data_IF_485269154497
#
_entry.id   IF_485269154497
#
_cell.length_a   1.000
_cell.length_b   1.000
_cell.length_c   1.000
_cell.angle_alpha   90.00
_cell.angle_beta   90.00
_cell.angle_gamma   90.00
#
_symmetry.space_group_name_H-M   'P 1'
#
loop_
_entity.id
_entity.type
_entity.pdbx_description
1 polymer ?
#
# COMPACT_ATOMS: atom_id res chain seq x y z
N UNK A 1 -8.41 8.59 17.95
CA UNK A 1 -7.89 7.18 17.97
C UNK A 1 -9.21 6.52 17.03
N UNK A 2 -8.92 5.99 15.66
CA UNK A 2 -9.55 4.95 14.96
C UNK A 2 -9.15 3.29 15.72
N UNK A 3 -10.64 3.05 16.83
CA UNK A 3 -10.47 2.24 17.40
C UNK A 3 -10.64 0.89 16.26
N UNK A 4 -9.25 0.38 16.80
CA UNK A 4 -9.22 -1.39 16.07
C UNK A 4 -11.17 -1.85 16.11
N UNK A 5 -11.97 -1.87 15.19
CA UNK A 5 -12.80 -2.35 15.14
C UNK A 5 -12.51 -3.76 16.08
N UNK A 6 -12.02 -4.10 17.02
CA UNK A 6 -11.97 -6.00 17.79
C UNK A 6 -13.23 -6.88 16.58
N UNK A 7 -12.96 -7.44 16.03
CA UNK A 7 -13.46 -8.56 15.41
C UNK A 7 -14.39 -8.86 16.74
N UNK A 8 -15.97 -8.99 16.40
CA UNK A 8 -17.07 -9.16 17.15
C UNK A 8 -16.43 -10.63 18.23
N UNK A 9 -16.21 -10.73 19.26
CA UNK A 9 -15.54 -11.46 20.18
C UNK A 9 -16.76 -12.61 19.69
N UNK A 10 -17.07 -13.62 19.56
CA UNK A 10 -17.68 -14.83 19.07
C UNK A 10 -18.29 -15.53 21.03
N UNK A 11 -19.42 -14.32 21.45
CA UNK A 11 -19.39 -15.48 23.23
C UNK A 11 -20.57 -16.69 22.69
N UNK A 12 -19.52 -17.47 22.84
CA UNK A 12 -20.60 -18.81 22.66
C UNK A 12 -22.00 -18.52 23.78
N UNK A 13 -22.87 -18.08 22.82
CA UNK A 13 -24.13 -18.34 23.57
C UNK A 13 -24.69 -19.74 23.16
N UNK A 14 -24.71 -20.73 24.45
CA UNK A 14 -25.23 -22.16 24.16
C UNK A 14 -26.70 -21.77 24.71
N UNK A 15 -27.58 -21.81 23.43
CA UNK A 15 -29.10 -21.93 23.33
C UNK A 15 -29.10 -23.87 23.86
N UNK A 16 -30.32 -23.94 24.02
CA UNK A 16 -30.87 -25.69 23.84
C UNK A 16 -30.54 -26.23 22.89
N UNK A 17 -31.14 -26.45 21.78
CA UNK A 17 -30.98 -26.22 20.15
C UNK A 17 -29.34 -26.22 19.95
N UNK A 18 -28.50 -25.35 20.16
CA UNK A 18 -26.58 -25.92 20.10
C UNK A 18 -26.51 -26.94 20.69
N UNK A 19 -26.66 -27.00 22.11
CA UNK A 19 -26.82 -28.41 22.90
C UNK A 19 -26.82 -29.69 22.59
N UNK A 20 -27.79 -29.72 22.12
CA UNK A 20 -28.44 -30.54 21.24
C UNK A 20 -27.61 -31.18 20.07
N UNK A 21 -27.04 -30.30 19.34
CA UNK A 21 -26.47 -30.38 17.96
C UNK A 21 -24.89 -31.06 18.22
N UNK A 22 -24.36 -30.16 19.20
CA UNK A 22 -23.17 -30.39 20.07
C UNK A 22 -23.33 -31.69 20.81
N UNK A 23 -23.93 -32.25 21.78
CA UNK A 23 -23.92 -33.52 21.68
C UNK A 23 -24.37 -35.00 20.71
N UNK A 24 -24.97 -34.58 19.47
CA UNK A 24 -25.03 -35.26 18.69
C UNK A 24 -24.13 -35.43 17.73
N UNK A 25 -23.18 -34.76 17.38
CA UNK A 25 -22.03 -34.21 17.00
C UNK A 25 -20.68 -35.07 17.45
N UNK A 26 -20.59 -34.64 19.02
CA UNK A 26 -19.87 -35.35 19.84
C UNK A 26 -20.21 -37.59 19.83
N UNK A 27 -21.20 -37.46 19.73
CA UNK A 27 -21.79 -39.09 19.71
C UNK A 27 -21.84 -39.65 18.33
N UNK A 28 -22.48 -39.00 17.25
CA UNK A 28 -21.86 -39.15 15.99
C UNK A 28 -20.15 -39.79 15.29
N UNK A 29 -19.54 -38.61 15.54
CA UNK A 29 -17.99 -39.16 15.12
C UNK A 29 -16.84 -39.33 16.33
N UNK A 30 -17.39 -39.71 17.45
CA UNK A 30 -16.95 -40.31 18.70
C UNK A 30 -15.92 -39.91 19.54
N UNK A 31 -15.79 -38.34 19.57
CA UNK A 31 -15.02 -37.28 19.73
C UNK A 31 -13.99 -37.43 20.99
N UNK A 32 -12.59 -37.97 20.68
CA UNK A 32 -12.09 -38.01 22.30
C UNK A 32 -10.90 -37.07 22.64
N UNK A 33 -10.41 -36.17 21.41
CA UNK A 33 -9.53 -35.56 21.17
C UNK A 33 -9.85 -34.13 20.71
N UNK A 34 -8.60 -32.96 20.44
CA UNK A 34 -8.65 -31.78 19.67
C UNK A 34 -8.73 -31.99 18.50
N UNK A 35 -7.64 -32.80 17.93
CA UNK A 35 -7.43 -33.54 16.89
C UNK A 35 -8.92 -34.27 15.80
N UNK A 36 -9.84 -35.37 16.70
CA UNK A 36 -10.98 -35.76 16.26
C UNK A 36 -12.20 -34.63 16.10
N UNK A 37 -12.10 -33.47 17.15
CA UNK A 37 -13.05 -32.38 16.45
C UNK A 37 -12.62 -31.45 15.23
N UNK A 38 -11.30 -31.66 14.64
CA UNK A 38 -10.93 -31.08 13.31
C UNK A 38 -11.45 -31.85 11.84
N UNK A 39 -10.80 -33.33 12.48
CA UNK A 39 -11.35 -34.02 11.17
C UNK A 39 -13.27 -34.10 11.40
N UNK A 40 -13.79 -34.44 12.37
CA UNK A 40 -15.20 -33.74 12.69
C UNK A 40 -15.66 -32.86 11.87
N UNK A 41 -15.18 -31.27 11.94
CA UNK A 41 -15.66 -30.40 11.69
C UNK A 41 -15.19 -30.43 10.09
N UNK A 42 -14.42 -30.90 9.21
CA UNK A 42 -14.16 -31.35 7.85
C UNK A 42 -15.12 -32.21 6.98
N UNK A 43 -15.33 -33.21 8.04
CA UNK A 43 -16.51 -33.97 7.49
C UNK A 43 -17.82 -33.73 7.41
N UNK A 44 -18.00 -32.72 8.47
CA UNK A 44 -19.43 -31.95 8.73
C UNK A 44 -19.31 -30.80 7.22
N UNK A 45 -18.22 -30.03 7.29
CA UNK A 45 -18.37 -29.19 6.20
C UNK A 45 -18.42 -29.57 4.48
N UNK A 46 -17.83 -30.71 4.71
CA UNK A 46 -18.31 -31.28 3.21
C UNK A 46 -18.91 -32.06 3.36
N UNK A 47 -19.80 -32.85 4.26
CA UNK A 47 -21.23 -33.53 4.08
C UNK A 47 -22.03 -31.90 3.83
N UNK A 48 -21.95 -30.72 4.55
CA UNK A 48 -23.01 -29.93 4.85
C UNK A 48 -22.82 -29.21 2.97
N UNK A 49 -22.13 -29.04 2.66
CA UNK A 49 -21.64 -28.53 1.39
C UNK A 49 -21.77 -29.56 0.19
N UNK A 50 -22.23 -30.73 0.18
CA UNK A 50 -22.67 -31.62 -0.64
C UNK A 50 -24.20 -31.99 -0.63
N UNK A 51 -24.92 -31.87 0.75
CA UNK A 51 -26.23 -31.46 0.69
C UNK A 51 -26.50 -30.46 0.29
N UNK A 52 -25.96 -29.27 0.31
CA UNK A 52 -26.42 -27.89 -0.03
C UNK A 52 -26.11 -28.02 -1.89
N UNK A 53 -25.04 -28.67 -2.29
CA UNK A 53 -25.44 -29.05 -4.01
C UNK A 53 -25.90 -29.89 -4.44
N UNK A 54 -26.56 -30.79 -3.98
CA UNK A 54 -27.87 -31.73 -3.91
C UNK A 54 -29.28 -31.22 -3.86
N UNK A 55 -29.27 -30.15 -3.58
CA UNK A 55 -30.57 -29.23 -2.93
C UNK A 55 -30.40 -28.10 -4.36
N UNK A 56 -28.98 -27.51 -4.78
CA UNK A 56 -28.96 -26.57 -6.23
C UNK A 56 -29.51 -28.32 -7.41
N UNK A 57 -28.81 -29.09 -7.53
CA UNK A 57 -29.35 -29.81 -8.81
C UNK A 57 -30.80 -30.04 -8.39
N UNK A 58 -31.10 -30.58 -7.70
CA UNK A 58 -33.23 -30.80 -7.75
C UNK A 58 -33.58 -29.46 -8.06
N UNK A 59 -33.44 -28.27 -7.68
CA UNK A 59 -33.51 -27.12 -7.96
C UNK A 59 -33.46 -26.68 -10.06
N UNK A 60 -32.21 -27.63 -10.38
CA UNK A 60 -31.34 -26.99 -11.04
C UNK A 60 -32.33 -28.31 -12.65
N UNK A 61 -32.55 -29.63 -11.99
CA UNK A 61 -33.52 -30.30 -12.73
C UNK A 61 -35.17 -30.35 -12.87
N UNK A 62 -35.50 -29.74 -11.33
CA UNK A 62 -36.74 -29.71 -11.46
C UNK A 62 -37.88 -30.10 -10.75
N UNK A 63 -37.28 -31.68 -10.17
CA UNK A 63 -37.18 -32.49 -9.58
C UNK A 63 -36.42 -33.17 -8.52
N UNK A 64 -36.87 -34.10 -7.42
CA UNK A 64 -35.80 -34.70 -6.67
C UNK A 64 -34.84 -36.26 -6.94
N UNK A 65 -34.04 -36.83 -7.00
CA UNK A 65 -33.62 -37.36 -7.02
C UNK A 65 -34.74 -39.20 -6.79
N UNK A 66 -34.74 -39.48 -8.12
CA UNK A 66 -35.90 -41.27 -7.87
C UNK A 66 -36.67 -40.64 -8.15
N UNK A 67 -37.74 -39.18 -8.64
CA UNK A 67 -38.85 -38.63 -8.40
C UNK A 67 -39.46 -39.02 -9.82
N UNK A 68 -40.66 -39.86 -10.39
CA UNK A 68 -40.61 -39.15 -11.52
C UNK A 68 -40.49 -37.97 -11.99
N UNK A 69 -40.33 -37.37 -13.54
CA UNK A 69 -40.50 -36.46 -13.94
C UNK A 69 -40.04 -36.49 -15.24
N UNK A 70 -41.05 -35.75 -16.65
CA UNK A 70 -40.65 -35.37 -17.60
C UNK A 70 -39.88 -35.00 -18.16
N UNK A 71 -38.55 -34.34 -17.47
CA UNK A 71 -37.36 -33.76 -17.54
C UNK A 71 -36.56 -34.59 -18.78
N UNK A 72 -36.11 -33.83 -19.30
CA UNK A 72 -35.28 -34.26 -20.80
C UNK A 72 -33.74 -34.44 -20.08
N UNK A 73 -33.44 -34.26 -18.96
CA UNK A 73 -32.29 -34.15 -17.78
C UNK A 73 -32.31 -35.23 -16.67
N UNK A 74 -30.99 -35.65 -16.67
CA UNK A 74 -31.05 -37.04 -15.05
C UNK A 74 -29.85 -36.69 -14.81
N UNK A 75 -30.14 -36.72 -13.33
CA UNK A 75 -29.18 -37.13 -12.45
C UNK A 75 -28.19 -38.41 -13.08
N UNK A 76 -26.90 -37.92 -13.13
CA UNK A 76 -25.80 -38.92 -13.56
C UNK A 76 -24.54 -39.05 -12.61
N UNK A 77 -25.18 -39.41 -10.95
CA UNK A 77 -23.82 -39.38 -10.31
C UNK A 77 -22.83 -38.32 -9.75
N UNK A 78 -21.80 -38.35 -8.91
CA UNK A 78 -21.08 -38.08 -9.27
C UNK A 78 -19.38 -37.44 -9.19
N UNK A 79 -19.10 -36.44 -9.36
CA UNK A 79 -17.75 -36.10 -9.30
C UNK A 79 -17.01 -36.25 -8.54
N UNK A 80 -15.81 -36.80 -7.65
CA UNK A 80 -15.10 -36.59 -6.64
C UNK A 80 -14.06 -35.26 -6.87
N UNK A 81 -13.82 -34.16 -5.82
CA UNK A 81 -13.40 -32.98 -6.17
C UNK A 81 -12.76 -32.82 -4.56
N UNK A 82 -11.19 -32.72 -4.71
CA UNK A 82 -10.32 -31.98 -3.96
C UNK A 82 -10.56 -30.40 -3.53
N UNK A 83 -11.23 -30.03 -2.44
CA UNK A 83 -11.18 -28.87 -2.54
C UNK A 83 -10.42 -28.47 -0.85
N UNK A 84 -9.89 -27.12 -0.83
CA UNK A 84 -8.95 -26.51 0.21
C UNK A 84 -10.19 -25.52 1.58
N UNK A 85 -10.28 -25.75 2.40
CA UNK A 85 -10.66 -25.05 3.36
C UNK A 85 -10.19 -24.79 4.61
N UNK A 86 -10.58 -23.93 5.63
CA UNK A 86 -10.09 -23.28 6.75
C UNK A 86 -9.56 -24.45 7.42
N UNK A 87 -10.14 -25.83 7.45
CA UNK A 87 -9.87 -26.71 8.52
C UNK A 87 -8.49 -27.73 7.61
N UNK A 88 -8.36 -27.62 6.48
CA UNK A 88 -7.41 -28.37 5.56
C UNK A 88 -8.23 -28.54 4.29
N UNK A 89 -7.55 -29.73 3.69
CA UNK A 89 -7.76 -30.52 2.27
C UNK A 89 -8.97 -31.33 2.54
N UNK A 90 -9.84 -31.20 1.68
CA UNK A 90 -11.01 -32.22 2.13
C UNK A 90 -11.80 -32.60 0.49
N UNK A 91 -12.30 -34.10 0.17
CA UNK A 91 -12.86 -34.72 -0.86
C UNK A 91 -14.30 -34.42 -0.68
N UNK A 92 -14.82 -33.39 -1.76
CA UNK A 92 -16.72 -33.50 -1.68
C UNK A 92 -17.30 -34.68 -3.11
N UNK A 93 -18.06 -35.01 -2.87
CA UNK A 93 -19.05 -35.05 -3.86
C UNK A 93 -19.93 -34.26 -4.85
N UNK A 94 -19.50 -34.16 -6.15
CA UNK A 94 -19.93 -32.97 -6.45
C UNK A 94 -21.53 -33.71 -7.84
N UNK A 95 -22.71 -33.28 -7.74
CA UNK A 95 -23.60 -34.07 -8.11
C UNK A 95 -23.30 -33.67 -9.72
N UNK A 96 -24.09 -34.58 -10.59
CA UNK A 96 -23.89 -34.19 -11.79
C UNK A 96 -25.45 -34.59 -12.92
N UNK A 97 -24.97 -33.68 -13.63
CA UNK A 97 -26.67 -33.93 -14.63
C UNK A 97 -26.00 -34.88 -16.00
N UNK A 98 -26.69 -35.13 -16.51
CA UNK A 98 -26.39 -36.33 -17.90
C UNK A 98 -26.18 -35.13 -19.04
N UNK A 99 -26.43 -34.18 -19.12
CA UNK A 99 -26.75 -33.03 -20.44
C UNK A 99 -24.67 -32.03 -19.96
N UNK A 100 -24.58 -32.49 -18.72
CA UNK A 100 -23.61 -31.46 -18.43
C UNK A 100 -23.94 -30.31 -18.10
N UNK A 101 -24.80 -29.35 -18.18
CA UNK A 101 -25.88 -28.10 -18.37
C UNK A 101 -25.68 -27.82 -16.38
N UNK A 102 -25.48 -28.52 -15.78
CA UNK A 102 -25.62 -28.28 -14.54
C UNK A 102 -24.07 -27.02 -13.99
N UNK A 103 -24.31 -25.71 -13.01
CA UNK A 103 -23.67 -24.84 -13.12
C UNK A 103 -23.32 -24.87 -11.08
N UNK A 104 -22.65 -25.42 -10.45
CA UNK A 104 -22.92 -25.66 -8.83
C UNK A 104 -22.63 -24.24 -8.60
N UNK A 105 -23.59 -23.13 -7.61
CA UNK A 105 -23.11 -21.77 -6.86
C UNK A 105 -22.01 -22.12 -5.76
N UNK A 106 -22.56 -22.95 -4.74
CA UNK A 106 -21.70 -23.33 -3.76
C UNK A 106 -20.13 -23.33 -3.67
N UNK A 107 -19.73 -24.30 -4.69
CA UNK A 107 -18.53 -24.36 -5.36
C UNK A 107 -18.63 -24.66 -6.73
N UNK A 108 -18.41 -23.65 -7.57
CA UNK A 108 -18.09 -23.39 -8.86
C UNK A 108 -17.33 -24.04 -9.24
N UNK A 109 -17.63 -24.62 -10.65
CA UNK A 109 -16.47 -25.44 -11.35
C UNK A 109 -15.42 -25.11 -11.31
N UNK A 110 -14.53 -25.78 -11.02
CA UNK A 110 -12.82 -26.11 -11.11
C UNK A 110 -12.43 -24.90 -10.14
N UNK A 111 -13.21 -24.20 -8.86
CA UNK A 111 -12.84 -23.95 -7.72
C UNK A 111 -12.66 -24.80 -6.92
N UNK A 112 -11.39 -24.63 -7.10
CA UNK A 112 -10.66 -25.61 -5.30
C UNK A 112 -10.42 -25.49 -4.15
N UNK A 113 -10.36 -23.72 -3.99
CA UNK A 113 -9.98 -23.35 -2.89
C UNK A 113 -11.55 -22.46 -2.26
N UNK A 114 -12.51 -23.00 -1.08
CA UNK A 114 -13.17 -22.48 -0.67
C UNK A 114 -12.56 -21.54 1.06
N UNK A 115 -11.07 -21.43 1.24
CA UNK A 115 -11.08 -20.50 2.19
C UNK A 115 -10.93 -19.28 1.57
N UNK A 116 -11.29 -18.34 2.93
CA UNK A 116 -11.51 -17.18 2.92
C UNK A 116 -9.55 -16.42 3.06
N UNK A 117 -8.61 -17.40 2.82
CA UNK A 117 -7.44 -17.40 2.13
C UNK A 117 -6.72 -15.94 1.29
N UNK A 118 -7.41 -16.21 0.31
CA UNK A 118 -7.04 -15.31 -0.45
C UNK A 118 -6.45 -13.53 0.35
N UNK A 119 -7.72 -13.45 1.06
CA UNK A 119 -7.04 -11.72 1.57
C UNK A 119 -5.76 -12.00 3.07
N UNK A 120 -5.26 -12.96 3.23
CA UNK A 120 -4.68 -13.68 4.43
C UNK A 120 -3.15 -13.77 3.52
N UNK A 121 -3.66 -14.28 1.83
CA UNK A 121 -1.83 -14.02 1.00
C UNK A 121 -1.74 -12.98 1.30
N UNK A 122 -2.87 -11.89 0.79
CA UNK A 122 -3.04 -10.51 0.25
C UNK A 122 -1.65 -9.91 1.11
N UNK A 123 -2.23 -10.50 2.32
CA UNK A 123 -1.99 -9.62 3.68
C UNK A 123 -0.26 -9.71 3.91
N UNK A 124 0.20 -11.16 3.91
CA UNK A 124 1.61 -11.82 4.00
C UNK A 124 2.07 -10.94 2.86
N UNK A 125 1.69 -10.97 2.17
CA UNK A 125 2.68 -10.18 0.69
C UNK A 125 2.61 -8.60 1.21
N UNK A 126 1.93 -8.21 1.74
CA UNK A 126 1.97 -6.48 1.90
C UNK A 126 2.59 -6.65 3.17
N UNK A 127 2.73 -7.59 3.96
CA UNK A 127 4.19 -7.13 4.75
C UNK A 127 5.16 -7.90 4.24
N UNK A 128 5.61 -7.66 3.53
CA UNK A 128 6.85 -8.14 2.95
C UNK A 128 7.55 -9.45 2.59
N UNK A 129 6.61 -10.47 3.09
CA UNK A 129 7.17 -11.68 2.48
C UNK A 129 6.79 -12.44 1.24
N UNK A 130 8.08 -13.37 0.99
CA UNK A 130 8.33 -13.67 -0.50
C UNK A 130 6.73 -14.86 -1.09
N UNK A 131 6.49 -15.15 -1.84
CA UNK A 131 5.81 -16.04 -2.50
C UNK A 131 6.02 -17.28 -2.03
N UNK A 132 7.10 -17.52 -1.91
CA UNK A 132 7.98 -18.73 -0.94
C UNK A 132 7.85 -18.94 -0.04
N UNK A 133 7.99 -17.62 1.08
CA UNK A 133 7.43 -17.69 2.42
C UNK A 133 6.11 -17.88 2.98
N UNK A 134 5.46 -17.81 1.96
CA UNK A 134 3.91 -17.73 2.32
C UNK A 134 3.19 -18.65 2.18
N UNK A 135 3.44 -19.47 0.86
CA UNK A 135 3.71 -20.88 0.51
C UNK A 135 4.11 -21.70 1.73
N UNK A 136 5.11 -22.04 2.30
CA UNK A 136 5.38 -22.22 3.71
C UNK A 136 4.94 -21.81 4.17
N UNK A 137 4.22 -20.94 4.82
CA UNK A 137 3.41 -20.58 6.05
C UNK A 137 1.92 -21.33 5.76
N UNK A 138 1.65 -21.46 4.40
CA UNK A 138 0.24 -21.73 4.50
C UNK A 138 0.18 -23.03 4.62
N UNK A 139 1.48 -23.84 4.44
CA UNK A 139 1.58 -25.41 4.36
C UNK A 139 1.24 -25.40 6.05
N UNK A 140 2.18 -24.76 6.81
CA UNK A 140 2.43 -25.18 8.51
C UNK A 140 1.16 -24.86 9.01
N UNK A 141 0.48 -23.82 8.44
CA UNK A 141 -1.09 -23.41 9.42
C UNK A 141 -2.09 -24.01 8.70
N UNK A 142 -2.30 -24.62 7.59
CA UNK A 142 -3.33 -24.74 7.47
C UNK A 142 -3.50 -26.66 6.55
N UNK A 143 -2.12 -27.00 6.39
CA UNK A 143 -2.00 -28.50 5.67
C UNK A 143 -1.83 -28.41 4.61
N UNK A 144 -1.95 -27.72 3.77
CA UNK A 144 -1.75 -27.96 2.28
C UNK A 144 -0.70 -27.23 1.60
N UNK A 145 -0.46 -28.01 0.64
CA UNK A 145 0.91 -26.80 -0.56
C UNK A 145 -0.20 -26.14 -1.18
N UNK A 146 0.34 -24.69 -1.28
CA UNK A 146 -0.13 -24.15 -2.62
C UNK A 146 1.41 -23.55 -3.00
N UNK A 147 1.35 -23.63 -4.47
CA UNK A 147 2.41 -23.21 -5.32
C UNK A 147 2.97 -21.30 -5.44
N UNK A 148 3.82 -21.26 -5.31
CA UNK A 148 4.16 -19.58 -5.63
C UNK A 148 3.41 -19.18 -6.68
N UNK A 149 3.42 -19.69 -7.69
CA UNK A 149 1.91 -19.15 -8.80
C UNK A 149 0.98 -18.65 -8.79
N UNK A 150 0.24 -19.96 -7.60
CA UNK A 150 -1.05 -19.71 -6.98
C UNK A 150 -0.92 -18.44 -6.11
N UNK A 151 0.30 -18.30 -5.33
CA UNK A 151 0.59 -16.73 -4.32
C UNK A 151 0.73 -15.88 -5.64
N UNK A 152 0.93 -15.79 -6.45
CA UNK A 152 0.94 -14.55 -7.79
C UNK A 152 -0.30 -14.53 -8.20
N UNK A 153 -1.05 -15.33 -8.43
CA UNK A 153 -2.58 -15.26 -9.17
C UNK A 153 -3.36 -14.39 -8.18
N UNK A 154 -3.16 -15.32 -7.05
CA UNK A 154 -4.20 -14.61 -5.65
C UNK A 154 -4.02 -12.82 -5.36
N UNK A 155 -2.55 -12.54 -5.78
CA UNK A 155 -1.98 -11.42 -5.66
C UNK A 155 -2.04 -10.45 -7.30
N UNK A 156 -2.41 -11.14 -8.10
CA UNK A 156 -2.57 -10.58 -9.53
C UNK A 156 -4.33 -10.09 -9.56
N UNK A 157 -4.95 -10.52 -8.55
CA UNK A 157 -6.40 -10.10 -8.21
C UNK A 157 -6.82 -8.67 -8.08
N UNK A 158 -5.74 -8.14 -7.20
CA UNK A 158 -5.78 -6.63 -6.66
C UNK A 158 -5.58 -5.69 -7.70
N UNK A 159 -5.05 -6.11 -8.95
CA UNK A 159 -4.27 -5.32 -10.17
C UNK A 159 -5.62 -4.13 -10.66
N UNK A 160 -6.64 -4.85 -10.52
CA UNK A 160 -8.09 -3.46 -11.11
C UNK A 160 -8.08 -2.41 -10.33
N UNK A 161 -7.64 -3.00 -8.89
CA UNK A 161 -7.96 -2.21 -7.59
C UNK A 161 -6.86 -0.99 -7.63
N UNK A 162 -5.98 -1.83 -7.66
CA UNK A 162 -4.57 -0.04 -7.80
C UNK A 162 -4.71 0.46 -9.43
N UNK A 163 -5.46 0.08 -10.51
CA UNK A 163 -6.06 0.75 -11.51
C UNK A 163 -6.80 1.93 -11.06
N UNK A 164 -7.92 1.70 -9.85
CA UNK A 164 -9.01 2.54 -9.91
C UNK A 164 -8.55 3.00 -8.52
N UNK A 165 -7.00 3.15 -7.86
CA UNK A 165 -6.73 3.62 -6.81
C UNK A 165 -5.75 4.63 -7.79
N UNK A 166 -5.11 4.50 -8.91
CA UNK A 166 -4.24 5.55 -9.32
C UNK A 166 -5.13 6.11 -10.28
N UNK A 167 -6.28 5.96 -10.68
CA UNK A 167 -6.89 6.73 -11.34
C UNK A 167 -8.51 7.27 -10.38
N UNK A 168 -8.52 7.50 -9.03
CA UNK A 168 -9.86 7.96 -8.27
C UNK A 168 -9.32 9.50 -8.51
N UNK A 169 -10.49 10.04 -8.00
CA UNK A 169 -10.76 11.67 -8.23
C UNK A 169 -9.99 12.07 -6.49
N UNK A 170 -8.59 13.16 -7.14
CA UNK A 170 -7.86 13.57 -5.90
C UNK A 170 -9.20 15.23 -5.83
N UNK A 171 -8.36 15.85 -4.49
CA UNK A 171 -9.14 17.11 -3.84
C UNK A 171 -8.50 17.77 -4.83
N UNK A 172 -9.27 19.10 -4.92
CA UNK A 172 -9.31 19.72 -5.67
C UNK A 172 -7.82 21.14 -5.18
N UNK A 173 -7.96 21.05 -4.48
CA UNK A 173 -6.82 21.84 -3.76
C UNK A 173 -5.94 21.05 -2.91
N UNK A 174 -4.52 21.25 -2.65
CA UNK A 174 -3.86 20.98 -1.91
C UNK A 174 -2.43 21.51 -1.48
N UNK A 175 -2.46 21.73 -0.05
CA UNK A 175 -1.71 22.80 0.49
C UNK A 175 0.28 22.66 0.47
N UNK A 176 0.24 21.25 0.71
CA UNK A 176 1.44 21.13 0.82
C UNK A 176 1.51 19.37 -0.03
N UNK A 177 1.87 19.20 -1.16
CA UNK A 177 2.74 18.08 -1.73
C UNK A 177 4.28 18.03 -1.63
N UNK A 178 4.46 16.68 -0.88
CA UNK A 178 6.16 16.05 -1.51
C UNK A 178 6.24 15.23 -2.27
N UNK A 179 7.52 14.99 -3.19
CA UNK A 179 8.01 14.03 -3.91
C UNK A 179 9.21 13.71 -3.80
N UNK A 180 9.26 12.43 -3.45
CA UNK A 180 10.75 11.59 -3.14
C UNK A 180 10.72 10.11 -4.02
N UNK A 181 11.78 9.96 -4.12
CA UNK A 181 11.99 9.04 -5.40
C UNK A 181 12.86 7.64 -4.41
N UNK A 182 12.06 6.25 -4.75
CA UNK A 182 13.19 5.11 -3.99
C UNK A 182 13.64 4.44 -5.31
N UNK A 183 14.72 3.72 -5.32
CA UNK A 183 15.22 3.45 -6.63
C UNK A 183 14.81 1.35 -5.86
N UNK A 184 14.90 0.65 -6.93
CA UNK A 184 14.41 -0.60 -6.99
C UNK A 184 15.17 -1.17 -7.87
N UNK A 185 15.98 -2.43 -7.97
CA UNK A 185 15.64 -3.51 -9.05
C UNK A 185 14.97 -3.80 -9.86
N UNK A 186 15.02 -3.93 -10.86
CA UNK A 186 13.52 -4.61 -11.76
C UNK A 186 14.10 -5.39 -12.97
N UNK A 187 13.78 -6.46 -13.57
CA UNK A 187 13.75 -7.01 -14.20
C UNK A 187 12.78 -6.46 -15.84
N UNK A 188 13.66 -5.84 -16.51
CA UNK A 188 13.13 -5.38 -17.88
C UNK A 188 14.05 -6.02 -19.40
N UNK A 189 13.05 -6.63 -19.43
CA UNK A 189 13.34 -7.29 -21.00
C UNK A 189 14.83 -8.88 -21.08
N UNK A 190 14.80 -8.89 -19.67
CA UNK A 190 16.13 -9.88 -18.93
C UNK A 190 17.24 -8.99 -18.75
N UNK A 191 17.53 -7.59 -18.63
CA UNK A 191 18.03 -7.33 -18.59
C UNK A 191 17.58 -6.19 -16.76
N UNK A 192 18.45 -6.32 -16.00
CA UNK A 192 18.11 -5.82 -14.17
C UNK A 192 18.55 -4.40 -14.21
N UNK A 193 17.63 -3.50 -14.13
CA UNK A 193 17.58 -2.29 -14.18
C UNK A 193 17.36 -1.70 -13.03
N UNK A 194 17.78 -0.63 -12.91
CA UNK A 194 17.50 0.49 -11.46
C UNK A 194 16.26 1.76 -11.36
N UNK A 195 15.37 1.38 -11.47
CA UNK A 195 14.16 2.07 -11.83
C UNK A 195 14.23 3.30 -10.78
N UNK A 196 13.44 4.53 -10.71
CA UNK A 196 13.16 4.91 -9.71
C UNK A 196 11.40 5.06 -9.65
N UNK A 197 11.17 5.01 -8.12
CA UNK A 197 9.57 4.91 -7.93
C UNK A 197 9.72 6.03 -7.57
N UNK A 198 8.44 7.00 -7.83
CA UNK A 198 8.53 8.40 -7.58
C UNK A 198 6.96 8.17 -6.84
N UNK A 199 7.30 8.99 -5.53
CA UNK A 199 5.92 8.69 -4.69
C UNK A 199 5.44 10.22 -4.25
N UNK A 200 4.20 10.35 -4.45
CA UNK A 200 3.72 11.29 -4.31
C UNK A 200 3.19 11.65 -2.99
N UNK A 201 3.20 12.12 -1.66
CA UNK A 201 2.41 12.25 -0.63
C UNK A 201 2.25 13.58 -0.26
N UNK A 202 1.16 13.72 -0.35
CA UNK A 202 0.38 15.09 0.24
C UNK A 202 -0.16 15.23 1.71
N UNK A 203 -0.66 16.73 2.09
CA UNK A 203 -0.97 17.08 2.73
C UNK A 203 -2.37 17.73 2.91
N UNK A 204 -2.96 16.96 2.61
CA UNK A 204 -4.74 18.13 2.50
C UNK A 204 -5.31 18.58 3.56
N UNK A 205 -6.38 19.46 2.93
CA UNK A 205 -7.02 20.68 3.60
C UNK A 205 -7.06 20.23 4.90
N UNK A 206 -7.90 19.08 5.72
CA UNK A 206 -7.76 18.80 7.08
C UNK A 206 -6.32 18.65 8.01
N UNK A 207 -5.33 18.22 6.97
CA UNK A 207 -3.74 18.28 7.29
C UNK A 207 -3.64 16.63 8.13
N UNK A 208 -4.52 16.30 7.26
CA UNK A 208 -4.21 14.29 7.07
C UNK A 208 -3.44 14.30 6.00
N UNK A 209 -2.45 13.06 6.12
CA UNK A 209 -1.60 12.98 4.83
C UNK A 209 -2.33 11.67 4.40
N UNK A 210 -1.77 11.63 2.92
CA UNK A 210 -2.42 10.53 2.01
C UNK A 210 -0.96 10.52 0.86
N UNK A 211 -1.36 9.48 0.53
CA UNK A 211 -0.04 9.04 -0.92
C UNK A 211 -1.21 9.60 -2.24
N UNK A 212 -0.75 10.43 -3.15
CA UNK A 212 -1.85 10.46 -3.86
C UNK A 212 -1.44 9.81 -5.07
N UNK A 213 0.05 9.08 -5.83
CA UNK A 213 0.36 8.48 -6.81
C UNK A 213 1.41 8.16 -6.20
N UNK A 214 1.89 6.47 -6.96
CA UNK A 214 3.31 6.36 -7.05
C UNK A 214 3.29 5.63 -8.31
N UNK A 215 4.50 6.37 -9.03
CA UNK A 215 4.96 6.18 -10.65
C UNK A 215 6.19 5.24 -10.95
N UNK A 216 6.24 4.13 -11.60
CA UNK A 216 7.52 3.64 -11.52
C UNK A 216 8.53 4.44 -13.09
N UNK A 217 8.91 5.01 -12.49
CA UNK A 217 9.82 5.52 -14.31
C UNK A 217 11.73 5.32 -14.27
N UNK A 218 11.87 5.59 -16.10
CA UNK A 218 13.21 5.31 -16.22
C UNK A 218 13.85 6.84 -16.44
N UNK A 219 12.98 7.64 -16.41
CA UNK A 219 13.65 9.02 -16.82
C UNK A 219 13.29 10.16 -16.45
N UNK A 220 14.16 10.77 -15.71
CA UNK A 220 13.71 12.38 -14.67
C UNK A 220 14.41 13.19 -15.82
N UNK A 221 13.04 13.43 -17.09
CA UNK A 221 13.44 14.07 -18.19
C UNK A 221 11.96 15.57 -17.66
N UNK A 222 12.35 16.59 -17.85
CA UNK A 222 11.47 17.38 -17.41
C UNK A 222 10.05 17.37 -18.63
N UNK A 223 9.70 16.79 -19.67
CA UNK A 223 8.92 15.83 -20.14
C UNK A 223 8.08 15.07 -19.24
N UNK A 224 8.89 14.37 -18.58
CA UNK A 224 8.18 13.03 -17.80
C UNK A 224 7.19 14.02 -16.58
N UNK A 225 8.54 14.89 -15.88
CA UNK A 225 7.18 15.54 -14.61
C UNK A 225 6.31 15.96 -15.30
N UNK A 226 6.48 16.85 -16.30
CA UNK A 226 5.36 17.79 -16.86
C UNK A 226 3.83 16.80 -17.33
N UNK A 227 4.36 15.48 -17.72
CA UNK A 227 3.05 14.01 -17.63
C UNK A 227 2.99 14.10 -16.33
N UNK A 228 3.52 13.91 -14.84
CA UNK A 228 3.21 13.46 -14.15
C UNK A 228 1.72 14.04 -13.50
N UNK A 229 2.48 15.75 -13.44
CA UNK A 229 1.93 16.87 -12.97
C UNK A 229 0.55 17.49 -14.15
N UNK A 230 0.28 17.16 -15.25
CA UNK A 230 -1.01 17.22 -16.29
C UNK A 230 -1.43 16.06 -15.82
N UNK A 231 -1.42 14.48 -15.41
CA UNK A 231 -2.09 13.55 -15.09
C UNK A 231 -2.88 14.12 -13.78
N UNK A 232 -2.01 14.72 -12.48
CA UNK A 232 -3.02 15.22 -11.45
C UNK A 232 -3.73 16.16 -11.56
N UNK A 233 -3.68 16.99 -12.81
CA UNK A 233 -4.37 17.68 -13.33
C UNK A 233 -5.50 17.51 -13.84
N UNK A 234 -5.45 16.96 -14.95
CA UNK A 234 -6.47 15.67 -15.53
C UNK A 234 -7.02 15.22 -14.92
N UNK A 235 -7.05 14.64 -13.81
CA UNK A 235 -7.77 13.98 -12.38
C UNK A 235 -8.57 14.99 -11.51
N UNK A 236 -8.11 16.20 -11.99
CA UNK A 236 -8.74 17.04 -10.98
C UNK A 236 -8.51 18.05 -10.19
N UNK A 237 -7.30 18.33 -10.44
CA UNK A 237 -6.14 18.95 -9.01
C UNK A 237 -6.09 20.33 -9.71
N UNK A 238 -6.33 21.18 -9.04
CA UNK A 238 -6.92 22.56 -9.72
C UNK A 238 -5.77 23.17 -9.05
N UNK A 239 -5.33 23.52 -7.34
CA UNK A 239 -3.99 24.14 -7.29
C UNK A 239 -3.47 23.08 -6.18
N UNK A 240 -2.56 23.75 -6.08
CA UNK A 240 -1.06 23.31 -5.40
C UNK A 240 -0.55 24.68 -4.74
N UNK A 241 -0.22 24.41 -3.42
CA UNK A 241 0.75 26.03 -2.89
C UNK A 241 2.03 25.59 -3.25
N UNK A 242 2.57 24.34 -2.49
CA UNK A 242 3.61 24.20 -2.19
C UNK A 242 3.97 23.05 -2.64
N UNK A 243 5.16 22.78 -3.18
CA UNK A 243 5.49 21.21 -4.08
C UNK A 243 6.97 21.38 -3.78
N UNK A 244 7.37 20.50 -2.29
CA UNK A 244 8.59 19.97 -2.03
C UNK A 244 8.85 18.98 -2.17
N UNK A 245 10.21 18.79 -3.28
CA UNK A 245 10.77 18.05 -3.76
C UNK A 245 12.48 18.15 -3.40
N UNK A 246 13.02 16.85 -3.73
CA UNK A 246 14.62 16.80 -4.08
C UNK A 246 14.90 17.37 -5.54
N UNK A 247 15.95 17.85 -6.23
CA UNK A 247 16.55 18.39 -7.09
C UNK A 247 16.48 17.69 -7.91
N UNK A 248 15.36 17.22 -8.60
CA UNK A 248 15.04 16.26 -9.60
C UNK A 248 15.46 16.94 -10.80
N UNK A 249 15.49 16.77 -11.77
CA UNK A 249 16.34 17.12 -13.36
C UNK A 249 14.73 17.73 -13.99
N UNK A 250 14.81 18.83 -14.40
CA UNK A 250 13.48 19.87 -15.37
C UNK A 250 12.46 19.39 -14.24
N UNK A 251 12.18 19.45 -13.16
CA UNK A 251 11.13 19.54 -12.06
C UNK A 251 10.30 21.05 -12.11
N UNK A 252 11.48 21.83 -11.65
CA UNK A 252 11.30 23.30 -11.04
C UNK A 252 10.47 23.70 -12.41
N UNK A 253 10.92 23.58 -14.13
CA UNK A 253 10.00 24.20 -14.97
C UNK A 253 8.78 23.36 -15.43
N UNK A 254 8.59 21.82 -15.27
CA UNK A 254 7.87 21.39 -14.86
C UNK A 254 6.35 22.01 -13.81
N UNK A 255 6.86 22.54 -12.93
CA UNK A 255 6.23 22.68 -12.05
C UNK A 255 5.49 24.46 -12.68
N UNK A 256 6.66 25.08 -12.80
CA UNK A 256 6.29 26.68 -13.72
C UNK A 256 5.42 26.54 -14.69
N UNK A 257 5.02 25.44 -15.56
CA UNK A 257 4.30 25.06 -16.91
C UNK A 257 2.94 24.81 -15.96
N UNK A 258 3.10 23.27 -15.46
CA UNK A 258 1.66 22.78 -14.97
C UNK A 258 0.77 23.62 -14.20
N UNK A 259 1.77 24.09 -13.06
CA UNK A 259 1.26 24.92 -11.62
C UNK A 259 1.62 26.06 -11.83
N UNK A 260 1.80 27.29 -12.31
CA UNK A 260 2.57 28.52 -12.41
C UNK A 260 2.42 29.20 -11.22
N UNK A 261 1.34 28.86 -9.99
CA UNK A 261 0.71 29.91 -8.61
C UNK A 261 1.54 28.96 -7.73
N UNK A 262 2.35 27.76 -7.87
CA UNK A 262 2.68 27.22 -6.88
C UNK A 262 4.16 27.29 -6.62
N UNK A 263 4.22 27.96 -5.24
CA UNK A 263 6.36 27.87 -5.31
C UNK A 263 6.57 26.18 -4.39
N UNK A 264 8.06 26.16 -5.68
CA UNK A 264 8.70 25.00 -5.50
C UNK A 264 9.74 25.12 -4.20
N UNK A 265 9.98 24.13 -3.38
CA UNK A 265 10.51 24.39 -2.32
C UNK A 265 11.50 22.97 -2.51
N UNK A 266 13.16 23.45 -2.16
CA UNK A 266 14.31 22.32 -2.68
C UNK A 266 13.93 21.60 -0.65
N UNK A 267 13.72 20.35 -1.23
CA UNK A 267 13.64 19.66 0.44
C UNK A 267 15.05 19.72 1.36
N UNK A 268 14.79 20.43 2.19
CA UNK A 268 15.96 21.06 3.05
C UNK A 268 16.24 19.37 3.42
N UNK A 269 15.76 18.56 4.18
CA UNK A 269 16.26 17.30 4.82
C UNK A 269 17.34 16.53 3.49
N UNK A 270 16.71 16.47 2.34
CA UNK A 270 17.88 16.09 0.85
C UNK A 270 19.07 16.62 1.17
N UNK A 271 18.70 18.17 1.41
CA UNK A 271 19.99 19.16 0.99
C UNK A 271 21.08 18.48 1.65
N UNK A 272 20.62 18.44 3.02
CA UNK A 272 21.48 18.72 4.67
C UNK A 272 21.88 16.53 4.37
N UNK A 273 21.04 15.92 4.05
CA UNK A 273 21.72 14.64 3.66
C UNK A 273 22.32 14.33 2.72
N UNK A 274 22.12 15.28 1.54
CA UNK A 274 23.49 14.94 0.27
C UNK A 274 24.97 15.97 0.52
N UNK A 275 24.89 16.98 1.61
CA UNK A 275 25.78 17.73 2.04
C UNK A 275 26.71 16.45 3.13
N UNK A 276 26.28 16.28 3.86
CA UNK A 276 26.64 15.39 5.04
C UNK A 276 27.05 13.73 4.56
N UNK A 277 26.95 13.54 3.32
CA UNK A 277 27.66 12.05 2.54
C UNK A 277 29.16 12.31 2.42
N UNK A 278 29.50 13.67 2.36
CA UNK A 278 31.12 14.20 2.26
C UNK A 278 31.45 14.55 3.46
N UNK A 279 31.23 14.31 4.57
CA UNK A 279 31.31 14.71 5.35
C UNK A 279 31.86 13.11 6.81
N UNK A 280 33.14 13.02 6.56
CA UNK A 280 32.91 11.68 8.10
C UNK A 280 32.36 11.95 9.30
N UNK A 281 32.27 11.02 9.82
CA UNK A 281 31.46 10.50 11.02
C UNK A 281 31.83 11.12 12.15
N UNK A 282 32.95 11.37 12.30
CA UNK A 282 33.57 12.08 13.22
C UNK A 282 33.63 13.51 13.65
N UNK A 283 33.59 14.37 12.70
CA UNK A 283 33.08 15.86 12.23
C UNK A 283 31.35 16.04 11.81
N UNK A 284 30.73 14.76 11.53
CA UNK A 284 29.15 14.78 11.05
C UNK A 284 28.35 15.65 12.06
N UNK A 285 28.58 15.70 13.72
CA UNK A 285 27.82 15.86 14.33
C UNK A 285 27.71 17.55 14.62
N UNK A 286 29.24 17.99 14.54
CA UNK A 286 29.46 19.40 14.48
C UNK A 286 29.01 19.98 13.29
N UNK A 287 29.50 19.48 12.17
CA UNK A 287 29.36 20.10 11.09
C UNK A 287 26.87 19.84 10.83
N UNK A 288 26.32 18.70 11.35
CA UNK A 288 25.48 18.91 11.23
C UNK A 288 24.71 20.37 12.03
N UNK A 289 25.64 20.43 13.30
CA UNK A 289 24.58 21.58 14.22
C UNK A 289 25.19 22.84 13.71
N UNK A 290 25.87 23.20 12.97
CA UNK A 290 26.35 24.32 12.12
C UNK A 290 25.01 24.35 10.83
N UNK A 291 24.95 23.96 9.98
CA UNK A 291 24.13 23.18 8.94
C UNK A 291 22.89 23.87 9.60
N UNK A 292 22.08 23.49 10.90
CA UNK A 292 21.16 23.66 11.15
C UNK A 292 21.13 25.13 11.65
N UNK A 293 21.93 25.89 11.31
CA UNK A 293 21.82 27.32 11.99
C UNK A 293 21.38 28.10 10.65
N UNK A 294 21.24 27.36 9.27
CA UNK A 294 21.24 28.00 8.07
C UNK A 294 19.57 28.02 8.43
N UNK A 295 19.02 27.14 8.22
CA UNK A 295 17.50 26.71 8.05
C UNK A 295 16.50 27.20 9.05
N UNK A 296 16.83 26.81 10.58
CA UNK A 296 16.48 27.89 11.93
C UNK A 296 16.89 29.03 12.01
N UNK A 297 17.17 29.63 11.12
CA UNK A 297 17.31 31.27 10.93
C UNK A 297 16.33 31.74 10.92
N UNK A 298 15.80 33.24 11.50
CA UNK A 298 14.54 33.86 11.45
C UNK A 298 14.15 34.92 10.36
N UNK A 299 15.32 34.59 9.58
CA UNK A 299 14.73 35.64 7.76
C UNK A 299 15.99 35.01 6.79
N UNK A 300 16.01 35.29 5.67
CA UNK A 300 16.93 35.51 4.87
C UNK A 300 17.97 35.57 4.84
N UNK A 301 18.05 36.89 5.47
CA UNK A 301 19.79 37.59 5.41
C UNK A 301 20.41 37.12 6.48
N UNK A 302 19.50 36.51 7.37
CA UNK A 302 20.30 35.67 8.96
C UNK A 302 20.97 33.88 8.08
N UNK A 303 19.75 33.64 7.46
CA UNK A 303 19.84 32.52 6.80
C UNK A 303 21.38 32.59 5.99
N UNK A 304 21.89 33.25 5.08
CA UNK A 304 22.81 33.67 3.85
C UNK A 304 24.46 33.97 5.11
N UNK A 305 24.04 35.08 6.09
CA UNK A 305 24.98 34.98 6.89
C UNK A 305 25.12 33.66 7.46
N UNK A 306 24.35 32.87 7.87
CA UNK A 306 25.10 31.51 8.57
C UNK A 306 25.61 31.04 7.36
N UNK A 307 25.05 30.62 6.26
CA UNK A 307 25.55 29.83 5.34
C UNK A 307 26.54 30.54 5.09
N UNK A 308 27.13 31.77 4.98
CA UNK A 308 28.90 31.94 4.87
C UNK A 308 29.69 31.68 5.80
N UNK A 309 29.43 31.34 6.78
CA UNK A 309 29.69 31.29 8.26
C UNK A 309 30.20 29.95 8.47
N UNK A 310 29.07 29.43 7.87
CA UNK A 310 29.27 27.69 7.87
C UNK A 310 30.48 26.83 6.94
N UNK A 311 30.03 28.12 5.49
CA UNK A 311 31.32 27.65 4.33
C UNK A 311 32.72 27.71 4.69
N UNK A 312 32.80 29.11 5.31
CA UNK A 312 34.04 29.58 5.65
C UNK A 312 34.80 28.77 6.86
N UNK A 313 34.00 28.04 7.52
CA UNK A 313 34.81 27.50 8.72
C UNK A 313 34.76 25.82 8.20
N UNK A 314 34.02 25.60 6.72
CA UNK A 314 34.48 23.78 6.84
C UNK A 314 35.11 23.65 5.03
N UNK A 315 35.27 25.13 4.18
CA UNK A 315 35.93 24.90 3.59
C UNK A 315 37.37 24.20 3.15
N UNK A 316 38.20 24.60 4.51
CA UNK A 316 39.09 24.07 3.92
C UNK A 316 39.51 22.79 4.56
N UNK A 317 38.91 21.88 5.16
CA UNK A 317 38.38 20.59 5.16
C UNK A 317 37.72 19.75 4.20
N UNK A 318 36.50 20.39 3.47
CA UNK A 318 35.51 19.80 2.50
C UNK A 318 35.42 20.82 1.36
N UNK A 319 36.33 20.76 0.63
CA UNK A 319 36.26 21.67 -0.79
C UNK A 319 34.37 21.12 -0.81
N UNK A 320 33.99 22.05 -1.53
CA UNK A 320 32.56 21.77 -2.10
C UNK A 320 31.57 21.58 -1.63
N UNK A 321 31.76 20.66 0.08
CA UNK A 321 30.30 20.61 0.76
C UNK A 321 29.07 21.62 0.60
N UNK A 322 29.86 22.66 0.74
CA UNK A 322 28.25 23.94 0.48
C UNK A 322 28.43 24.51 -0.60
N UNK A 323 28.98 24.58 -1.71
CA UNK A 323 28.69 24.62 -2.96
C UNK A 323 27.19 24.50 -3.93
N UNK A 324 26.26 23.20 -3.54
CA UNK A 324 24.95 22.73 -3.62
C UNK A 324 24.06 23.57 -2.76
N UNK A 325 24.79 24.05 -1.70
CA UNK A 325 23.53 25.34 -0.83
C UNK A 325 23.65 26.74 -1.58
N UNK A 326 24.52 27.07 -2.45
CA UNK A 326 24.61 28.77 -3.34
C UNK A 326 23.81 27.87 -4.47
N UNK A 327 23.83 26.67 -5.04
CA UNK A 327 23.07 26.66 -6.31
C UNK A 327 22.18 26.19 -6.49
N UNK A 328 21.32 26.25 -5.36
CA UNK A 328 20.17 25.95 -5.02
C UNK A 328 19.23 27.04 -3.92
N UNK A 329 19.84 28.00 -3.84
CA UNK A 329 19.66 28.78 -2.70
C UNK A 329 18.45 29.42 -3.03
N UNK A 330 18.11 29.66 -4.40
CA UNK A 330 16.58 30.33 -4.52
C UNK A 330 15.55 29.53 -4.38
N UNK A 331 15.43 28.41 -4.46
CA UNK A 331 14.72 26.94 -4.33
C UNK A 331 14.48 27.16 -2.91
N UNK A 332 15.39 26.90 -1.88
CA UNK A 332 15.63 26.88 -0.76
C UNK A 332 14.82 28.27 0.33
N UNK A 333 15.38 29.34 -0.29
CA UNK A 333 14.84 30.59 0.44
C UNK A 333 13.30 31.08 0.73
N UNK A 334 12.59 30.84 -0.33
CA UNK A 334 11.12 30.35 0.51
C UNK A 334 10.41 30.04 1.18
N UNK A 335 11.46 29.41 1.98
CA UNK A 335 11.21 28.48 3.26
C UNK A 335 11.04 29.67 3.79
N UNK A 336 11.47 30.88 4.33
CA UNK A 336 11.46 31.49 5.21
C UNK A 336 10.66 32.69 5.23
N UNK A 337 9.46 32.85 4.31
CA UNK A 337 8.45 33.35 4.08
C UNK A 337 7.81 32.99 5.61
N UNK A 338 7.53 31.32 5.52
CA UNK A 338 6.64 31.04 6.72
C UNK A 338 7.11 31.28 8.03
N UNK A 339 6.30 31.12 9.18
CA UNK A 339 6.60 30.93 10.57
C UNK A 339 7.41 29.22 11.18
N UNK A 340 8.15 29.73 11.85
CA UNK A 340 8.79 28.31 12.47
C UNK A 340 7.76 27.19 12.81
N UNK A 341 6.97 27.16 12.90
CA UNK A 341 5.54 25.84 12.79
C UNK A 341 5.13 25.62 11.45
N UNK A 342 4.72 26.54 10.42
CA UNK A 342 4.48 25.82 9.04
C UNK A 342 5.99 25.56 8.52
N UNK A 343 7.37 25.80 8.83
CA UNK A 343 8.93 25.52 7.77
C UNK A 343 8.56 24.12 8.59
N UNK A 344 8.80 24.18 10.00
CA UNK A 344 8.68 22.75 10.72
C UNK A 344 7.49 21.39 9.84
N UNK A 345 6.79 21.63 9.64
CA UNK A 345 5.64 20.75 8.36
C UNK A 345 6.58 20.79 7.29
N UNK A 346 6.79 21.78 6.68
CA UNK A 346 7.38 21.44 5.12
C UNK A 346 9.07 20.82 5.33
N UNK A 347 9.53 20.68 6.38
CA UNK A 347 11.07 20.49 6.19
C UNK A 347 10.61 19.45 7.39
N UNK A 348 10.30 18.85 7.45
CA UNK A 348 9.59 17.15 9.12
C UNK A 348 8.93 16.29 7.85
N UNK A 349 9.93 15.86 6.98
CA UNK A 349 10.35 15.27 6.04
C UNK A 349 9.74 13.55 6.69
N UNK A 350 9.53 13.73 8.20
CA UNK A 350 8.94 12.46 8.66
C UNK A 350 7.80 11.85 8.17
N UNK A 351 6.99 12.15 7.05
CA UNK A 351 6.02 11.66 6.40
C UNK A 351 6.80 10.84 5.40
N UNK A 352 6.96 11.35 4.41
CA UNK A 352 7.81 10.54 3.26
C UNK A 352 9.06 10.03 3.44
N UNK A 353 9.76 10.53 4.42
CA UNK A 353 10.93 9.12 4.73
C UNK A 353 10.36 8.51 5.39
N UNK A 354 9.59 8.54 6.69
CA UNK A 354 8.58 7.06 7.61
C UNK A 354 8.27 6.38 6.42
N UNK A 355 7.42 6.71 5.47
CA UNK A 355 6.89 6.13 4.25
C UNK A 355 8.31 5.40 3.31
N UNK A 356 9.29 5.88 2.77
CA UNK A 356 10.59 5.35 2.45
C UNK A 356 11.20 4.11 3.30
N UNK A 357 11.08 4.51 4.33
CA UNK A 357 12.02 3.67 5.46
C UNK A 357 10.87 2.29 5.37
N UNK A 358 9.57 2.16 5.42
CA UNK A 358 8.41 1.15 5.35
C UNK A 358 8.46 0.78 4.05
N UNK A 359 8.44 1.35 3.07
CA UNK A 359 9.28 0.82 1.79
C UNK A 359 10.04 -0.32 1.82
N UNK A 360 11.25 0.52 1.90
CA UNK A 360 12.47 -0.54 2.03
C UNK A 360 12.78 -1.17 3.30
N UNK A 361 12.06 -1.21 4.25
CA UNK A 361 11.48 -2.30 5.42
C UNK A 361 10.82 -3.79 4.94
N UNK A 362 9.99 -3.43 4.34
CA UNK A 362 9.43 -4.40 3.31
C UNK A 362 9.26 -4.87 2.07
N UNK A 363 9.99 -4.35 1.52
CA UNK A 363 10.57 -5.04 0.22
C UNK A 363 12.11 -5.61 0.65
N UNK A 364 12.46 -5.33 1.72
CA UNK A 364 14.06 -6.00 2.01
C UNK A 364 14.51 -7.47 1.28
N UNK A 365 13.51 -8.25 1.67
CA UNK A 365 13.49 -9.22 1.10
C UNK A 365 13.10 -10.18 -0.34
N UNK A 366 12.69 -8.88 -0.85
CA UNK A 366 12.86 -8.82 -2.54
C UNK A 366 13.81 -7.79 -3.27
N UNK A 367 14.75 -8.85 -3.75
CA UNK A 367 16.19 -7.99 -4.01
C UNK A 367 15.84 -7.47 -5.58
N UNK A 368 15.43 -8.25 -6.50
CA UNK A 368 14.89 -8.31 -7.56
C UNK A 368 13.60 -8.16 -8.47
N UNK A 369 12.62 -6.84 -8.53
CA UNK A 369 11.19 -7.38 -8.70
C UNK A 369 11.66 -7.95 -10.50
N UNK A 370 10.74 -9.23 -11.15
CA UNK A 370 10.78 -9.57 -12.19
C UNK A 370 9.89 -8.64 -13.04
N UNK A 371 9.29 -7.87 -12.47
CA UNK A 371 9.01 -6.86 -13.76
C UNK A 371 8.42 -5.14 -13.07
N UNK A 372 8.22 -4.24 -13.23
CA UNK A 372 7.33 -3.28 -13.27
C UNK A 372 6.02 -3.15 -12.11
N UNK A 373 5.17 -4.34 -13.08
CA UNK A 373 4.11 -4.67 -12.51
C UNK A 373 4.31 -5.53 -10.69
N UNK A 374 5.31 -6.05 -10.51
CA UNK A 374 4.92 -6.82 -9.91
C UNK A 374 5.77 -5.99 -8.55
N UNK A 375 6.40 -5.01 -9.28
CA UNK A 375 6.95 -3.85 -8.11
C UNK A 375 6.18 -2.85 -7.68
N UNK A 376 5.07 -2.78 -8.50
CA UNK A 376 3.89 -1.16 -8.60
C UNK A 376 3.00 -2.17 -7.33
N UNK A 377 2.65 -3.21 -7.82
CA UNK A 377 1.64 -4.43 -6.75
C UNK A 377 2.36 -4.22 -5.35
N UNK A 378 3.72 -4.68 -5.57
CA UNK A 378 4.27 -4.40 -3.94
C UNK A 378 4.19 -3.33 -3.64
N UNK A 379 4.48 -2.23 -3.94
CA UNK A 379 4.40 -0.60 -3.34
C UNK A 379 3.23 -0.39 -2.85
N UNK A 380 1.91 -0.64 -4.11
CA UNK A 380 0.40 -0.41 -3.76
C UNK A 380 0.20 -0.82 -2.72
N UNK A 381 0.85 -2.21 -2.11
CA UNK A 381 0.13 -2.98 -0.58
C UNK A 381 0.90 -2.46 0.47
N UNK A 382 2.20 -1.89 -0.07
CA UNK A 382 2.95 -1.43 0.79
C UNK A 382 2.53 0.07 0.89
N UNK A 383 2.05 0.94 0.64
CA UNK A 383 1.43 2.24 1.16
C UNK A 383 0.29 2.01 2.16
N UNK A 384 -0.64 0.77 1.92
CA UNK A 384 -1.88 0.71 2.18
C UNK A 384 -1.34 0.26 3.76
N UNK A 385 -0.26 -0.43 4.26
CA UNK A 385 0.21 -0.93 5.15
C UNK A 385 0.90 0.26 6.08
N UNK A 386 1.53 1.29 5.41
CA UNK A 386 2.18 2.29 5.85
C UNK A 386 1.28 3.29 6.52
N UNK A 387 -0.13 3.46 5.70
CA UNK A 387 -1.30 4.67 5.66
C UNK A 387 -2.21 3.87 7.16
N UNK A 388 -2.18 2.83 7.01
CA UNK A 388 -3.31 2.24 8.06
C UNK A 388 -3.03 2.85 9.84
N UNK A 389 -1.47 3.31 9.63
CA UNK A 389 -1.10 4.22 10.85
C UNK A 389 -1.52 5.81 11.37
N UNK A 390 -1.33 6.62 9.43
CA UNK A 390 -1.95 7.55 9.49
C UNK A 390 -3.56 8.41 9.91
N UNK A 391 -3.82 8.07 11.53
CA UNK A 391 -5.10 8.17 11.98
C UNK A 391 -5.15 9.44 13.02
N UNK A 392 -3.85 10.06 13.07
CA UNK A 392 -3.90 11.95 13.06
C UNK A 392 -3.65 12.59 12.27
N UNK A 393 -4.26 13.92 12.62
CA UNK A 393 -3.97 14.96 11.79
C UNK A 393 -2.44 15.84 12.40
N UNK A 394 -1.99 16.51 11.39
CA UNK A 394 -0.64 16.72 11.79
C UNK A 394 -1.05 17.67 12.98
N UNK A 395 -0.50 18.17 13.80
CA UNK A 395 -0.18 18.95 15.17
C UNK A 395 -0.21 20.12 15.14
N UNK A 396 -1.49 21.14 15.70
CA UNK A 396 -1.79 22.49 15.13
C UNK A 396 -2.01 23.21 13.77
N UNK A 397 -2.53 21.85 12.85
CA UNK A 397 -2.89 22.16 11.86
C UNK A 397 -3.60 23.50 11.33
N UNK A 398 -4.47 23.52 12.27
CA UNK A 398 -5.75 24.72 12.59
C UNK A 398 -4.74 26.63 11.91
N UNK A 399 -3.39 26.36 13.23
CA UNK A 399 -2.94 27.51 13.28
C UNK A 399 -2.04 27.79 11.51
N UNK A 400 -1.64 26.35 11.32
CA UNK A 400 -0.45 26.19 10.31
C UNK A 400 -1.33 26.69 8.98
N UNK A 401 -3.07 26.44 8.56
CA UNK A 401 -3.90 26.18 7.84
C UNK A 401 -4.14 27.81 7.79
N UNK A 402 -4.51 28.63 8.83
CA UNK A 402 -4.85 29.71 9.16
C UNK A 402 -3.48 30.53 8.50
N UNK A 403 -2.30 30.69 8.57
CA UNK A 403 -1.21 31.08 8.05
C UNK A 403 -1.54 31.03 6.64
N UNK A 404 -1.35 29.34 6.00
CA UNK A 404 -1.50 29.54 4.69
C UNK A 404 -2.86 30.04 3.98
N UNK A 405 -3.99 30.39 4.77
CA UNK A 405 -5.08 30.74 4.16
C UNK A 405 -4.28 32.90 4.00
N UNK A 406 -3.76 33.36 5.28
CA UNK A 406 -3.51 34.72 4.74
C UNK A 406 -2.68 34.56 3.39
N UNK A 407 -1.53 34.24 3.66
CA UNK A 407 -0.41 33.97 2.70
C UNK A 407 -1.01 33.51 1.26
N UNK A 408 -1.88 32.63 1.22
CA UNK A 408 -2.31 32.66 -0.16
C UNK A 408 -3.64 32.61 -0.47
N UNK A 409 -4.22 34.02 0.00
CA UNK A 409 -5.52 34.36 -0.07
C UNK A 409 -6.34 33.94 -1.25
N UNK A 410 -7.31 33.55 -1.09
CA UNK A 410 -8.38 33.00 -2.20
C UNK A 410 -7.90 31.63 -3.16
N UNK A 411 -6.81 31.27 -2.29
CA UNK A 411 -6.71 29.75 -2.80
C UNK A 411 -6.93 28.61 -2.59
N UNK A 412 -6.88 28.61 -0.75
CA UNK A 412 -7.98 27.54 -0.12
C UNK A 412 -9.34 27.66 -0.19
N UNK A 413 -10.12 26.49 0.03
CA UNK A 413 -11.33 26.34 0.55
C UNK A 413 -11.36 26.99 1.98
N UNK A 414 -12.78 27.75 2.41
CA UNK A 414 -12.96 28.45 3.70
C UNK A 414 -13.13 27.38 4.67
#
# INVERSE_FOLDING_TARGET
>A
MARREKKPVHKVVMAEGKRNIIQQLLQEYDIETAEDIQDALKDLLGGTIKEMMEAEMDDHLGYQKSEQSDSDDYHNGYKSKRVNSSYGSMYIDVPQDRKSTFEPQIVKKRQKDISDIDQKIISMYAKGMTTRQISETIEDIYGFETSEGFISDVTDKILPQIEDWQNRPPNEVYPILYIDAIHYSVRDNGVIRKLATYVILDINTEGKKEVLSSTVGDNESSKYWLSVLNELKNRGVKDILIICADGLSGIKEAIAAAFPKTEYLRCIVHQVRNTLKYVPDKDRKAFASDLKTIYHASDEEKARLALDRVTEKWTTKYPNSMKRWYDNWDAITPIFKFSPDVRKVIYTVNAIESLNSTYRKLNRQRSVFPSDTVLLKALYLTTFEATKKWTMSIRNWGQIYGELSIMYEGRLPE
#
